data_IF_733415588167
#
_entry.id   IF_733415588167
#
_cell.length_a   1.000
_cell.length_b   1.000
_cell.length_c   1.000
_cell.angle_alpha   90.00
_cell.angle_beta   90.00
_cell.angle_gamma   90.00
#
_symmetry.space_group_name_H-M   'P 1'
#
loop_
_entity.id
_entity.type
_entity.pdbx_description
1 polymer ?
#
# COMPACT_ATOMS: atom_id res chain seq x y z
N UNK A 1 -61.91 5.96 -32.85
CA UNK A 1 -60.48 6.22 -33.13
C UNK A 1 -59.65 6.57 -32.19
N UNK A 2 -60.01 7.89 -31.17
CA UNK A 2 -59.40 8.18 -29.65
C UNK A 2 -59.04 7.18 -28.95
N UNK A 3 -59.47 6.20 -28.64
CA UNK A 3 -59.28 5.33 -27.40
C UNK A 3 -58.06 4.04 -27.54
N UNK A 4 -58.02 4.22 -28.95
CA UNK A 4 -56.54 3.47 -29.09
C UNK A 4 -55.32 4.19 -29.13
N UNK A 5 -55.64 5.24 -29.76
CA UNK A 5 -54.38 6.52 -29.93
C UNK A 5 -54.13 6.15 -27.92
N UNK A 6 -54.81 6.47 -27.13
CA UNK A 6 -54.88 7.36 -25.85
C UNK A 6 -53.71 6.05 -25.14
N UNK A 7 -54.70 4.41 -25.56
CA UNK A 7 -53.88 3.48 -24.57
C UNK A 7 -52.54 3.51 -25.44
N UNK A 8 -51.85 3.29 -26.51
CA UNK A 8 -50.81 3.44 -27.10
C UNK A 8 -49.96 4.56 -26.60
N UNK A 9 -50.73 5.58 -26.60
CA UNK A 9 -49.71 6.78 -25.82
C UNK A 9 -49.55 6.10 -23.95
N UNK A 10 -50.21 5.69 -23.16
CA UNK A 10 -49.74 5.08 -22.19
C UNK A 10 -49.03 3.87 -22.06
N UNK A 11 -49.01 3.56 -23.22
CA UNK A 11 -47.99 1.81 -23.15
C UNK A 11 -46.13 3.03 -23.10
N UNK A 12 -46.67 3.62 -24.57
CA UNK A 12 -45.57 4.35 -23.87
C UNK A 12 -45.05 5.01 -22.99
N UNK A 13 -45.71 5.76 -22.45
CA UNK A 13 -45.31 6.68 -20.89
C UNK A 13 -44.75 5.43 -20.40
N UNK A 14 -45.43 4.31 -19.90
CA UNK A 14 -44.83 3.15 -18.97
C UNK A 14 -43.51 2.41 -19.49
N UNK A 15 -43.30 2.34 -20.94
CA UNK A 15 -41.93 2.22 -21.48
C UNK A 15 -40.88 3.10 -20.81
N UNK A 16 -41.66 4.36 -21.44
CA UNK A 16 -40.08 5.52 -20.90
C UNK A 16 -39.90 5.66 -19.74
N UNK A 17 -40.86 5.10 -18.71
CA UNK A 17 -40.72 5.45 -17.20
C UNK A 17 -39.78 4.16 -16.52
N UNK A 18 -40.07 2.70 -17.15
CA UNK A 18 -39.58 1.62 -16.83
C UNK A 18 -37.62 2.11 -17.80
N UNK A 19 -37.71 2.78 -18.42
CA UNK A 19 -36.43 3.02 -19.44
C UNK A 19 -35.14 3.44 -18.38
N UNK A 20 -36.24 4.64 -18.22
CA UNK A 20 -35.29 5.64 -16.72
C UNK A 20 -35.11 4.87 -15.19
N UNK A 21 -36.31 4.16 -15.32
CA UNK A 21 -35.75 3.49 -13.57
C UNK A 21 -35.06 2.14 -13.93
N UNK A 22 -34.99 1.46 -15.34
CA UNK A 22 -33.75 0.70 -15.23
C UNK A 22 -32.12 1.25 -15.50
N UNK A 23 -32.22 2.29 -16.24
CA UNK A 23 -31.25 3.35 -16.70
C UNK A 23 -30.75 3.94 -14.62
N UNK A 24 -31.67 4.19 -14.39
CA UNK A 24 -30.99 4.24 -12.76
C UNK A 24 -30.80 3.39 -11.71
N UNK A 25 -31.23 2.51 -12.27
CA UNK A 25 -30.72 1.07 -11.43
C UNK A 25 -29.25 0.61 -12.04
N UNK A 26 -29.60 0.89 -13.14
CA UNK A 26 -27.98 0.29 -13.85
C UNK A 26 -26.49 1.04 -13.18
N UNK A 27 -27.00 2.70 -13.53
CA UNK A 27 -26.16 3.49 -12.55
C UNK A 27 -25.70 3.44 -11.15
N UNK A 28 -26.85 3.06 -10.33
CA UNK A 28 -26.24 3.01 -8.58
C UNK A 28 -25.35 2.01 -9.10
N UNK A 29 -25.85 0.62 -9.81
CA UNK A 29 -24.83 -0.47 -9.60
C UNK A 29 -23.93 -0.26 -10.21
N UNK A 30 -23.08 0.57 -11.17
CA UNK A 30 -22.21 0.65 -11.36
C UNK A 30 -20.95 1.57 -10.60
N UNK A 31 -21.85 3.10 -10.07
CA UNK A 31 -21.58 3.41 -9.05
C UNK A 31 -21.20 2.49 -7.81
N UNK A 32 -22.09 1.86 -7.38
CA UNK A 32 -21.63 0.37 -5.83
C UNK A 32 -20.39 -0.11 -6.50
N UNK A 33 -20.23 -0.83 -7.65
CA UNK A 33 -19.19 -1.42 -8.52
C UNK A 33 -17.63 -0.49 -8.46
N UNK A 34 -18.09 0.58 -8.63
CA UNK A 34 -16.89 1.27 -8.18
C UNK A 34 -16.27 2.11 -6.76
N UNK A 35 -17.26 2.16 -6.04
CA UNK A 35 -16.90 1.99 -4.84
C UNK A 35 -16.87 0.92 -3.89
N UNK A 36 -17.01 -0.18 -4.03
CA UNK A 36 -16.76 -1.04 -3.92
C UNK A 36 -15.09 -1.77 -4.27
N UNK A 37 -14.98 -1.41 -5.46
CA UNK A 37 -13.08 -1.39 -6.08
C UNK A 37 -12.48 -0.29 -5.33
N UNK A 38 -13.20 0.60 -5.17
CA UNK A 38 -12.01 1.66 -4.57
C UNK A 38 -11.99 1.51 -3.03
N UNK A 39 -12.69 0.61 -2.49
CA UNK A 39 -13.06 0.32 -1.21
C UNK A 39 -11.86 -0.91 -1.23
N UNK A 40 -11.48 -1.79 -1.76
CA UNK A 40 -10.70 -2.68 -1.87
C UNK A 40 -9.41 -2.09 -2.17
N UNK A 41 -9.38 -1.22 -2.88
CA UNK A 41 -8.22 -0.49 -2.95
C UNK A 41 -7.40 0.02 -1.46
N UNK A 42 -7.99 0.44 -0.37
CA UNK A 42 -7.76 1.29 0.55
C UNK A 42 -7.14 -0.24 1.91
N UNK A 43 -6.98 -0.81 1.85
CA UNK A 43 -6.61 -1.93 2.28
C UNK A 43 -5.08 -1.56 2.67
N UNK A 44 -4.70 -0.82 3.33
CA UNK A 44 -3.51 -0.22 3.82
C UNK A 44 -2.88 -1.16 5.04
N UNK A 45 -1.78 -1.96 4.99
CA UNK A 45 -0.81 -1.97 6.08
C UNK A 45 0.30 -1.63 6.04
N UNK A 46 0.72 -0.86 7.11
CA UNK A 46 2.32 -0.40 7.40
C UNK A 46 2.99 -0.59 8.40
N UNK A 47 4.21 -1.14 7.96
CA UNK A 47 5.17 -1.76 9.00
C UNK A 47 5.95 -0.41 9.13
N UNK A 48 7.20 0.06 10.26
CA UNK A 48 7.89 0.53 10.16
C UNK A 48 9.02 -0.56 10.98
N UNK A 49 10.58 -0.93 10.63
CA UNK A 49 10.60 -1.89 10.93
C UNK A 49 12.72 -1.08 11.20
N UNK A 50 13.14 -1.34 12.46
CA UNK A 50 14.41 -1.05 12.47
C UNK A 50 15.58 -1.67 11.85
N UNK A 51 16.74 -1.01 12.05
CA UNK A 51 18.15 -1.81 11.46
C UNK A 51 18.24 -3.06 12.26
N UNK A 52 17.62 -3.77 12.92
CA UNK A 52 18.01 -4.53 13.76
C UNK A 52 16.89 -5.89 13.19
N UNK A 53 15.86 -5.41 12.74
CA UNK A 53 14.50 -6.03 12.61
C UNK A 53 13.23 -6.23 13.22
N UNK A 54 13.46 -5.52 14.75
CA UNK A 54 12.39 -5.04 15.53
C UNK A 54 11.15 -4.15 14.93
N UNK A 55 10.10 -4.40 15.02
CA UNK A 55 9.36 -3.45 14.52
C UNK A 55 8.48 -2.39 15.94
N UNK A 56 8.82 -1.11 15.13
CA UNK A 56 8.58 0.55 15.67
C UNK A 56 7.47 0.75 15.90
N UNK A 57 6.97 0.66 14.83
CA UNK A 57 5.76 1.49 14.19
C UNK A 57 4.71 0.76 13.36
N UNK A 58 3.25 0.28 13.47
CA UNK A 58 2.97 -0.34 12.41
C UNK A 58 1.30 0.50 12.46
N UNK A 59 0.72 0.67 11.39
CA UNK A 59 -0.63 0.90 11.12
C UNK A 59 -1.73 0.28 10.30
N UNK A 60 -2.87 0.01 10.69
CA UNK A 60 -3.93 -1.00 9.79
C UNK A 60 -4.97 0.04 9.47
N UNK A 61 -5.57 -0.31 8.14
CA UNK A 61 -6.46 0.32 7.67
C UNK A 61 -7.46 -0.86 6.92
N UNK A 62 -7.01 -2.50 7.51
CA UNK A 62 -7.10 -3.38 7.46
C UNK A 62 -8.53 -3.91 8.50
N UNK A 63 -9.24 -4.21 7.89
CA UNK A 63 -10.81 -4.48 8.74
C UNK A 63 -10.57 -5.43 9.91
N UNK A 64 -9.15 -5.93 9.63
CA UNK A 64 -9.33 -6.97 10.63
C UNK A 64 -7.78 -6.39 11.03
N UNK A 65 -7.46 -6.51 12.56
CA UNK A 65 -6.36 -6.43 13.56
C UNK A 65 -5.81 -7.34 13.34
N UNK A 66 -4.27 -7.64 13.52
CA UNK A 66 -3.07 -8.42 13.58
C UNK A 66 -2.53 -8.41 14.93
N UNK A 67 -2.87 -9.56 15.62
CA UNK A 67 -1.94 -9.61 16.70
C UNK A 67 -0.64 -9.12 17.11
N UNK A 68 -0.30 -7.74 18.17
CA UNK A 68 1.46 -7.22 17.99
C UNK A 68 2.13 -8.88 17.57
N UNK A 69 2.34 -9.54 18.56
CA UNK A 69 3.08 -11.00 18.29
C UNK A 69 3.49 -11.33 17.15
N UNK A 70 2.42 -11.35 15.88
CA UNK A 70 2.31 -11.41 14.78
C UNK A 70 2.93 -10.70 13.63
N UNK A 71 3.06 -9.44 13.91
CA UNK A 71 4.07 -8.17 13.50
C UNK A 71 5.41 -8.15 13.56
N UNK A 72 5.41 -8.78 15.15
CA UNK A 72 6.83 -9.11 15.53
C UNK A 72 7.17 -10.14 14.77
N UNK A 73 6.77 -10.93 14.49
CA UNK A 73 7.63 -12.29 13.88
C UNK A 73 7.56 -11.88 12.63
N UNK A 74 6.43 -11.47 12.14
CA UNK A 74 6.80 -10.98 10.20
C UNK A 74 7.67 -9.80 10.20
N UNK A 75 8.24 -9.15 11.08
CA UNK A 75 9.56 -8.12 10.67
C UNK A 75 10.64 -8.49 11.08
N UNK A 76 10.41 -9.55 12.07
CA UNK A 76 12.15 -10.24 12.09
C UNK A 76 12.03 -11.15 10.61
N UNK A 77 11.08 -11.77 10.20
CA UNK A 77 11.38 -12.58 9.09
C UNK A 77 11.84 -12.27 8.25
N UNK A 78 10.87 -10.88 7.98
CA UNK A 78 11.38 -9.74 6.67
C UNK A 78 12.68 -9.29 6.73
N UNK A 79 13.32 -9.01 8.03
CA UNK A 79 14.40 -8.63 8.09
C UNK A 79 15.67 -9.73 8.27
N UNK A 80 15.40 -11.13 8.13
CA UNK A 80 16.21 -12.15 7.86
C UNK A 80 16.38 -12.62 6.48
N UNK A 81 14.92 -12.32 5.59
CA UNK A 81 14.54 -12.64 4.17
C UNK A 81 15.33 -11.54 3.58
N UNK A 82 15.47 -10.44 3.76
CA UNK A 82 16.31 -8.95 3.28
C UNK A 82 17.43 -9.29 3.53
N UNK A 83 18.28 -10.35 4.44
CA UNK A 83 19.44 -10.56 4.60
C UNK A 83 19.93 -11.24 3.45
N UNK A 84 19.51 -12.27 3.65
CA UNK A 84 19.69 -13.62 2.61
C UNK A 84 19.59 -12.82 1.80
N UNK A 85 18.59 -12.19 0.73
CA UNK A 85 18.33 -11.75 -0.65
C UNK A 85 19.66 -11.17 -1.02
N UNK A 86 20.74 -10.94 -0.32
CA UNK A 86 22.41 -10.46 -0.40
C UNK A 86 23.20 -12.13 -0.51
N UNK A 87 22.72 -12.79 -0.08
CA UNK A 87 23.94 -13.94 -0.31
C UNK A 87 23.05 -15.06 -1.00
N UNK A 88 21.82 -14.89 -1.59
CA UNK A 88 21.19 -16.07 -2.36
C UNK A 88 21.40 -15.36 -4.13
N UNK A 89 21.96 -14.38 -4.19
CA UNK A 89 22.52 -13.33 -5.70
C UNK A 89 23.22 -14.82 -6.41
N UNK A 90 22.84 -15.20 -7.39
CA UNK A 90 23.80 -15.45 -8.42
C UNK A 90 25.15 -15.06 -8.56
N UNK A 91 25.76 -15.60 -8.94
CA UNK A 91 27.51 -14.66 -9.49
C UNK A 91 27.51 -13.89 -10.39
N UNK A 92 26.66 -14.43 -11.68
CA UNK A 92 26.80 -13.94 -12.67
C UNK A 92 25.68 -12.43 -12.77
N UNK A 93 25.17 -12.04 -11.92
CA UNK A 93 24.49 -10.69 -11.89
C UNK A 93 25.35 -10.12 -11.45
N UNK A 94 26.04 -9.96 -10.90
CA UNK A 94 27.04 -9.45 -10.02
C UNK A 94 28.37 -8.83 -11.07
N UNK A 95 28.44 -9.61 -11.85
CA UNK A 95 29.44 -9.16 -12.94
C UNK A 95 29.03 -8.51 -14.23
N UNK A 96 27.05 -8.18 -14.12
CA UNK A 96 26.94 -6.97 -15.33
C UNK A 96 27.01 -5.63 -14.74
N UNK A 97 27.56 -5.46 -14.10
CA UNK A 97 27.47 -4.28 -12.86
C UNK A 97 29.16 -3.27 -13.20
N UNK A 98 30.11 -4.71 -13.43
CA UNK A 98 31.52 -3.77 -13.73
C UNK A 98 31.67 -3.37 -14.82
N UNK A 99 30.99 -3.01 -16.02
CA UNK A 99 31.28 -2.87 -17.22
C UNK A 99 31.80 -1.29 -17.58
N UNK A 100 32.64 -0.66 -16.70
CA UNK A 100 33.61 0.57 -17.19
C UNK A 100 32.69 2.20 -17.52
N UNK A 101 32.41 2.73 -16.42
CA UNK A 101 33.27 4.29 -16.56
C UNK A 101 32.36 5.02 -15.86
N UNK A 102 31.63 4.47 -14.26
CA UNK A 102 31.57 5.62 -13.50
C UNK A 102 32.18 5.30 -11.59
N UNK A 103 32.76 6.26 -11.72
CA UNK A 103 33.51 6.34 -10.30
C UNK A 103 32.73 6.31 -8.90
N UNK A 104 31.46 5.46 -8.86
CA UNK A 104 30.52 5.50 -7.53
C UNK A 104 30.12 4.42 -7.81
N UNK A 105 30.87 3.37 -6.98
CA UNK A 105 30.44 1.89 -6.55
C UNK A 105 29.78 2.16 -5.60
N UNK A 106 27.99 2.37 -5.83
CA UNK A 106 26.88 1.87 -4.85
C UNK A 106 27.44 0.15 -5.17
N UNK A 107 27.74 -0.39 -3.06
CA UNK A 107 27.24 -1.61 -3.50
C UNK A 107 25.80 -1.88 -3.93
N UNK A 108 25.41 -2.55 -4.89
CA UNK A 108 23.75 -2.86 -4.79
C UNK A 108 23.84 -3.82 -4.44
N UNK A 109 23.62 -3.49 -2.85
CA UNK A 109 22.81 -4.23 -1.83
C UNK A 109 21.38 -4.90 -1.92
N UNK A 110 21.44 -6.09 -2.50
CA UNK A 110 20.48 -6.62 -3.17
C UNK A 110 19.47 -6.83 -1.89
N UNK A 111 18.51 -5.66 -1.79
CA UNK A 111 17.80 -5.93 -0.44
C UNK A 111 16.02 -6.53 -1.57
N UNK A 112 15.09 -6.48 -0.58
CA UNK A 112 14.03 -7.09 -0.99
C UNK A 112 13.04 -5.56 -1.17
N UNK A 113 13.00 -5.06 -2.62
CA UNK A 113 11.53 -4.41 -2.79
C UNK A 113 10.48 -4.62 -2.94
N UNK A 114 10.36 -5.67 -3.11
CA UNK A 114 8.70 -5.85 -3.51
C UNK A 114 8.63 -8.02 -3.32
N UNK A 115 7.48 -8.39 -2.40
CA UNK A 115 6.72 -9.60 -2.50
C UNK A 115 5.36 -9.47 -3.10
N UNK A 116 5.37 -10.25 -3.94
CA UNK A 116 3.88 -10.52 -4.38
C UNK A 116 3.28 -11.96 -4.16
N UNK A 117 1.94 -11.73 -4.02
CA UNK A 117 1.48 -13.04 -3.70
C UNK A 117 0.10 -13.10 -4.28
N UNK A 118 -0.94 -14.10 -4.35
CA UNK A 118 -2.29 -13.67 -4.82
C UNK A 118 -3.10 -12.75 -3.83
N UNK A 119 -2.83 -13.25 -3.00
CA UNK A 119 -4.00 -12.07 -1.78
C UNK A 119 -3.15 -10.44 -1.53
N UNK A 120 -2.05 -10.60 -1.64
CA UNK A 120 -1.13 -8.88 -1.33
C UNK A 120 0.07 -9.14 -2.17
N UNK A 121 0.31 -7.48 -2.24
CA UNK A 121 1.96 -7.07 -2.69
C UNK A 121 1.98 -6.27 -1.63
N UNK A 122 3.78 -7.05 -0.77
CA UNK A 122 4.81 -5.84 -0.04
C UNK A 122 5.39 -5.15 -0.73
N UNK A 123 5.23 -4.09 -1.06
CA UNK A 123 6.51 -3.20 -1.35
C UNK A 123 6.93 -2.68 0.31
N UNK A 124 8.77 -2.28 -0.23
CA UNK A 124 9.35 -1.60 1.08
C UNK A 124 10.69 -0.46 0.63
N UNK A 125 10.20 0.60 1.25
CA UNK A 125 11.40 1.42 1.09
C UNK A 125 12.38 1.67 2.31
N UNK A 126 13.36 1.57 1.80
CA UNK A 126 14.77 1.37 2.37
C UNK A 126 15.69 2.50 2.46
N UNK A 127 15.27 2.90 3.95
CA UNK A 127 15.75 4.43 4.41
C UNK A 127 17.56 4.53 4.67
N UNK A 128 18.34 5.05 4.20
CA UNK A 128 20.21 5.14 4.35
C UNK A 128 20.36 4.91 5.83
N UNK A 129 19.89 5.11 6.63
CA UNK A 129 19.23 4.76 8.26
C UNK A 129 19.01 3.58 8.43
N UNK A 130 19.15 2.99 7.86
CA UNK A 130 18.81 1.29 8.01
C UNK A 130 18.05 1.28 8.31
N UNK A 131 16.60 2.04 8.71
CA UNK A 131 14.55 1.67 8.49
C UNK A 131 14.54 1.06 7.36
N UNK A 132 13.36 0.58 7.37
CA UNK A 132 12.53 -0.27 6.32
C UNK A 132 10.81 -0.34 6.58
N UNK A 133 10.69 0.79 5.69
CA UNK A 133 8.87 0.86 5.37
C UNK A 133 8.70 0.22 4.36
N UNK A 134 7.57 -0.75 5.28
CA UNK A 134 6.90 -1.45 4.40
C UNK A 134 5.53 -1.46 4.18
N UNK A 135 4.83 -1.45 3.34
CA UNK A 135 3.65 -1.43 3.17
C UNK A 135 2.78 -2.49 2.27
N UNK A 136 1.79 -2.79 2.84
CA UNK A 136 1.22 -4.37 2.70
C UNK A 136 -0.03 -3.79 2.14
N UNK A 137 -0.55 -3.97 0.63
CA UNK A 137 -1.70 -3.86 0.00
C UNK A 137 -2.38 -4.78 -1.23
N UNK A 138 -3.46 -4.84 -1.81
CA UNK A 138 -4.05 -5.28 -2.32
C UNK A 138 -2.80 -5.97 -3.95
N UNK A 139 -2.60 -6.96 -4.29
CA UNK A 139 -1.54 -7.23 -5.37
C UNK A 139 -2.33 -5.99 -6.35
N UNK A 140 -3.20 -5.72 -6.95
CA UNK A 140 -4.06 -4.76 -7.84
C UNK A 140 -3.05 -3.18 -8.12
N UNK A 141 -2.33 -2.78 -6.67
CA UNK A 141 -1.60 -1.63 -6.35
C UNK A 141 -0.64 -2.06 -6.96
N UNK A 142 -0.42 -0.86 -8.07
CA UNK A 142 1.42 -1.07 -8.61
C UNK A 142 2.28 -0.28 -7.58
N UNK A 143 3.82 -0.52 -7.53
CA UNK A 143 4.65 -1.61 -7.01
C UNK A 143 5.36 0.14 -6.80
N UNK A 144 5.26 0.96 -7.56
CA UNK A 144 5.49 2.68 -7.66
C UNK A 144 4.39 3.42 -7.17
N UNK A 145 3.40 3.19 -6.99
CA UNK A 145 2.54 3.83 -6.39
C UNK A 145 2.82 3.74 -4.99
N UNK A 146 3.11 2.47 -4.34
CA UNK A 146 3.00 1.98 -3.13
C UNK A 146 4.78 2.93 -2.23
N UNK A 147 5.56 2.75 -3.61
CA UNK A 147 6.51 3.79 -2.88
C UNK A 147 6.69 5.02 -2.86
N UNK A 148 5.72 5.60 -3.50
CA UNK A 148 5.64 7.22 -3.68
C UNK A 148 4.94 7.46 -2.27
N UNK A 149 4.03 7.36 -1.96
CA UNK A 149 3.52 6.65 -0.69
C UNK A 149 4.60 6.45 0.69
N UNK A 150 5.40 5.13 0.24
CA UNK A 150 6.24 5.04 1.34
C UNK A 150 7.53 6.10 1.44
N UNK A 151 7.79 6.68 0.15
CA UNK A 151 8.76 7.92 0.49
C UNK A 151 8.01 9.10 1.39
N UNK A 152 7.11 9.19 1.34
CA UNK A 152 5.65 10.55 1.79
C UNK A 152 5.90 9.93 3.33
N UNK A 153 5.69 8.68 3.53
CA UNK A 153 5.77 8.04 4.82
C UNK A 153 7.46 8.35 5.50
N UNK A 154 8.37 7.91 5.07
CA UNK A 154 9.52 8.82 5.13
C UNK A 154 9.50 9.92 5.51
N UNK A 155 9.30 10.95 4.73
CA UNK A 155 8.82 12.76 4.92
C UNK A 155 8.64 12.91 6.29
N UNK A 156 7.76 12.03 6.25
CA UNK A 156 6.62 12.28 7.61
C UNK A 156 7.52 11.65 8.98
N UNK A 157 8.34 10.91 8.87
CA UNK A 157 9.01 10.36 10.05
C UNK A 157 9.98 10.96 10.52
N UNK A 158 10.67 11.94 8.95
CA UNK A 158 11.96 12.86 9.12
C UNK A 158 11.38 14.09 9.97
N UNK A 159 10.32 14.18 9.78
CA UNK A 159 9.22 15.37 10.50
C UNK A 159 9.73 15.13 11.67
N UNK A 160 8.92 14.78 12.12
CA UNK A 160 8.06 14.43 13.44
C UNK A 160 8.62 13.77 14.30
N UNK A 161 9.48 12.35 13.80
CA UNK A 161 10.19 11.37 14.71
C UNK A 161 11.78 11.46 14.72
N UNK A 162 12.37 11.73 13.55
CA UNK A 162 14.14 12.16 13.73
C UNK A 162 14.26 13.40 14.60
N UNK A 163 13.66 14.43 14.48
CA UNK A 163 13.55 15.48 14.96
C UNK A 163 12.86 15.74 16.14
N UNK A 164 12.58 14.50 17.13
CA UNK A 164 12.22 14.53 18.32
C UNK A 164 12.99 14.24 19.19
N UNK A 165 13.62 15.34 20.22
CA UNK A 165 14.69 14.92 21.12
C UNK A 165 14.64 14.20 22.42
N UNK A 166 12.98 13.44 22.45
CA UNK A 166 12.78 13.20 23.20
C UNK A 166 12.89 11.64 22.58
N UNK A 167 13.03 11.29 21.13
CA UNK A 167 12.53 9.98 20.77
C UNK A 167 14.28 8.83 20.73
N UNK A 168 14.04 7.90 21.50
CA UNK A 168 15.12 7.03 21.38
C UNK A 168 15.23 5.98 20.09
N UNK A 169 16.15 6.63 19.49
CA UNK A 169 16.32 5.11 18.47
C UNK A 169 15.90 3.93 18.47
N UNK A 170 15.23 2.77 17.65
CA UNK A 170 14.97 1.48 18.23
C UNK A 170 14.10 1.45 19.13
N UNK A 171 13.39 2.61 19.28
CA UNK A 171 11.96 2.31 20.70
C UNK A 171 10.96 2.59 19.48
N UNK A 172 9.86 1.90 20.30
CA UNK A 172 8.34 2.18 19.26
C UNK A 172 7.86 3.86 19.27
N UNK A 173 7.21 4.47 18.18
CA UNK A 173 6.90 5.27 17.97
C UNK A 173 5.80 5.92 18.64
N UNK A 174 5.69 6.64 19.57
CA UNK A 174 4.88 7.03 19.94
C UNK A 174 3.97 8.60 19.70
N UNK A 175 4.81 8.88 18.93
CA UNK A 175 4.54 10.43 18.25
C UNK A 175 3.22 10.48 18.00
N UNK A 176 2.17 11.57 18.32
CA UNK A 176 0.64 11.30 17.67
C UNK A 176 0.46 12.15 16.72
N UNK A 177 1.41 13.21 16.42
CA UNK A 177 1.35 14.05 15.11
C UNK A 177 1.69 12.96 14.47
N UNK A 178 2.82 12.14 14.14
CA UNK A 178 3.55 11.22 13.44
C UNK A 178 1.99 10.08 13.10
N UNK A 179 1.14 9.29 14.01
CA UNK A 179 0.44 8.22 13.91
C UNK A 179 -0.64 9.17 13.09
N UNK A 180 -1.67 10.40 13.52
CA UNK A 180 -2.47 11.19 12.60
C UNK A 180 -1.94 11.43 11.03
N UNK A 181 -0.68 11.91 10.85
CA UNK A 181 -0.46 12.48 9.13
C UNK A 181 -0.10 11.05 8.52
N UNK A 182 -0.06 10.23 9.59
CA UNK A 182 0.25 8.70 8.25
C UNK A 182 -1.28 8.19 8.38
N UNK A 183 -2.25 8.57 9.25
CA UNK A 183 -3.97 8.21 9.21
C UNK A 183 -3.97 8.71 7.93
N UNK A 184 -4.25 10.34 8.07
CA UNK A 184 -4.77 10.96 6.72
C UNK A 184 -3.97 10.61 5.17
N UNK A 185 -2.61 9.94 5.12
CA UNK A 185 -2.29 9.63 4.25
C UNK A 185 -2.53 8.46 3.62
N UNK A 186 -2.76 7.56 4.56
CA UNK A 186 -3.50 6.18 3.87
C UNK A 186 -4.83 5.84 4.01
N UNK A 187 -5.76 7.40 4.07
CA UNK A 187 -7.17 6.85 4.05
C UNK A 187 -7.36 7.36 2.54
#
# INVERSE_FOLDING_TARGET
MNFKLSNLLKKYLILFVNLIILVKRILLVSLALANMIIKEKQNFFLLVINSHGSLIFHKNLLRKEMRIDDLVNASSMFYSFNALSNSTLPEHVLNVQKDQNFQFQYQTENRVDTVVSEGFRLSCYHAVTGLKFVLVTAPSNAHEENLNILRQVYKIYSDHVSKDPNYLIDQPIKNKQFDKEISELLE
#
